data_IF_064981739970
#
_entry.id   IF_064981739970
#
_cell.length_a   1.000
_cell.length_b   1.000
_cell.length_c   1.000
_cell.angle_alpha   90.00
_cell.angle_beta   90.00
_cell.angle_gamma   90.00
#
_symmetry.space_group_name_H-M   'P 1'
#
loop_
_entity.id
_entity.type
_entity.pdbx_description
1 polymer ?
#
# COMPACT_ATOMS: atom_id res chain seq x y z
N UNK A 1 22.64 20.19 -13.20
CA UNK A 1 21.72 21.02 -13.12
C UNK A 1 20.36 20.50 -12.20
N UNK A 2 19.58 21.69 -11.90
CA UNK A 2 17.92 21.11 -11.20
C UNK A 2 17.51 20.06 -12.04
N UNK A 3 17.28 19.75 -13.02
CA UNK A 3 16.64 18.55 -13.64
C UNK A 3 17.74 17.25 -13.21
N UNK A 4 18.56 17.15 -12.96
CA UNK A 4 19.21 16.10 -12.62
C UNK A 4 19.14 15.92 -11.10
N UNK A 5 19.32 17.06 -10.43
CA UNK A 5 18.98 16.59 -8.64
C UNK A 5 17.61 16.90 -8.81
N UNK A 6 16.52 16.81 -9.34
CA UNK A 6 15.02 16.30 -9.02
C UNK A 6 15.18 14.60 -9.70
N UNK A 7 15.70 14.22 -10.52
CA UNK A 7 15.60 13.03 -10.75
C UNK A 7 16.40 11.99 -9.94
N UNK A 8 17.56 12.39 -9.61
CA UNK A 8 18.09 11.73 -8.16
C UNK A 8 16.68 10.98 -7.23
N UNK A 9 15.73 11.45 -6.25
CA UNK A 9 15.02 11.10 -6.12
C UNK A 9 13.78 10.26 -6.61
N UNK A 10 13.72 10.31 -7.98
CA UNK A 10 12.52 9.63 -8.32
C UNK A 10 13.13 8.39 -9.58
N UNK A 11 12.73 7.26 -8.89
CA UNK A 11 12.98 6.09 -9.36
C UNK A 11 11.79 5.67 -9.90
N UNK A 12 11.61 4.84 -11.36
CA UNK A 12 11.15 3.96 -12.22
C UNK A 12 11.13 2.65 -11.75
N UNK A 13 12.28 1.88 -11.18
CA UNK A 13 11.99 0.47 -10.84
C UNK A 13 10.99 -0.21 -10.63
N UNK A 14 10.47 -1.18 -11.41
CA UNK A 14 9.95 -2.02 -10.89
C UNK A 14 9.97 -3.26 -9.85
N UNK A 15 9.30 -3.81 -8.80
CA UNK A 15 9.12 -4.32 -7.88
C UNK A 15 8.54 -5.14 -8.37
N UNK A 16 8.41 -6.43 -7.91
CA UNK A 16 7.63 -8.05 -8.35
C UNK A 16 7.20 -8.44 -6.72
N UNK A 17 6.18 -8.83 -6.82
CA UNK A 17 5.55 -9.53 -5.50
C UNK A 17 4.47 -10.54 -6.33
N UNK A 18 4.34 -11.44 -4.91
CA UNK A 18 3.11 -12.28 -5.29
C UNK A 18 1.54 -11.91 -6.07
N UNK A 19 1.34 -10.95 -4.59
CA UNK A 19 0.25 -9.80 -5.50
C UNK A 19 0.04 -9.31 -6.63
N UNK A 20 0.72 -8.76 -7.13
CA UNK A 20 1.55 -8.12 -8.09
C UNK A 20 2.80 -7.05 -8.17
N UNK A 21 3.00 -5.96 -8.57
CA UNK A 21 4.33 -5.25 -8.62
C UNK A 21 4.22 -3.73 -8.01
N UNK A 22 5.41 -2.93 -7.73
CA UNK A 22 5.34 -1.88 -7.17
C UNK A 22 5.99 -1.10 -8.19
N UNK A 23 6.29 0.10 -8.18
CA UNK A 23 7.28 1.54 -8.55
C UNK A 23 7.86 1.83 -7.09
N UNK A 24 8.73 2.49 -6.92
CA UNK A 24 8.96 3.43 -5.44
C UNK A 24 9.36 4.57 -6.12
N UNK A 25 8.14 5.32 -6.63
CA UNK A 25 8.58 6.47 -7.48
C UNK A 25 9.92 7.65 -6.83
N UNK A 26 9.56 7.58 -5.34
CA UNK A 26 9.66 8.74 -4.97
C UNK A 26 10.38 8.30 -3.05
N UNK A 27 11.39 8.43 -2.54
CA UNK A 27 11.84 8.59 -1.56
C UNK A 27 12.88 9.40 -0.87
N UNK A 28 12.61 10.03 0.57
CA UNK A 28 13.66 10.65 1.36
C UNK A 28 13.04 10.26 2.87
N UNK A 29 13.81 10.93 3.58
CA UNK A 29 13.72 10.23 4.70
C UNK A 29 12.93 10.14 5.68
N UNK A 30 11.54 10.81 5.52
CA UNK A 30 10.37 10.75 6.05
C UNK A 30 9.68 10.81 5.07
N UNK A 31 9.47 10.40 4.11
CA UNK A 31 8.22 10.65 3.03
C UNK A 31 8.51 9.14 1.52
N UNK A 32 7.91 8.79 1.40
CA UNK A 32 8.39 7.68 0.40
C UNK A 32 6.79 7.45 -0.44
N UNK A 33 6.73 7.45 -1.46
CA UNK A 33 6.36 7.57 -2.72
C UNK A 33 5.53 6.48 -3.74
N UNK A 34 4.86 5.24 -3.67
CA UNK A 34 5.01 4.30 -4.67
C UNK A 34 3.79 4.43 -5.70
N UNK A 35 3.77 3.00 -6.63
CA UNK A 35 2.21 2.94 -7.32
C UNK A 35 2.51 1.27 -7.21
N UNK A 36 1.36 1.03 -6.71
CA UNK A 36 1.19 -0.52 -5.78
C UNK A 36 -0.25 -0.93 -7.43
N UNK A 37 0.23 -1.82 -7.92
CA UNK A 37 -0.07 -2.30 -9.11
C UNK A 37 -0.87 -3.72 -8.03
N UNK A 38 -2.07 -3.81 -8.41
CA UNK A 38 -2.98 -5.39 -7.40
C UNK A 38 -3.13 -5.76 -8.79
N UNK A 39 -2.36 -7.02 -9.02
CA UNK A 39 -3.65 -8.23 -10.05
C UNK A 39 -4.70 -8.58 -9.84
N UNK A 40 -5.26 -9.05 -11.02
CA UNK A 40 -6.89 -9.77 -10.53
C UNK A 40 -6.44 -10.72 -9.68
N UNK A 41 -7.81 -11.17 -8.86
CA UNK A 41 -7.91 -12.36 -7.98
C UNK A 41 -6.55 -12.48 -6.76
N UNK A 42 -5.74 -11.18 -6.41
CA UNK A 42 -4.83 -11.44 -5.61
C UNK A 42 -4.78 -10.81 -4.07
N UNK A 43 -4.11 -10.33 -3.54
CA UNK A 43 -4.07 -9.75 -2.14
C UNK A 43 -2.73 -9.18 -1.74
N UNK A 44 -2.40 -8.81 -0.55
CA UNK A 44 -1.46 -8.06 -0.09
C UNK A 44 -2.20 -9.06 1.88
N UNK A 45 -0.55 -9.35 2.33
CA UNK A 45 -0.62 -9.68 3.88
C UNK A 45 -1.85 -8.67 4.46
N UNK A 46 -1.95 -9.12 5.61
CA UNK A 46 -2.89 -8.13 6.48
C UNK A 46 -2.14 -8.05 7.47
N UNK A 47 -1.29 -6.90 7.48
CA UNK A 47 -0.20 -6.02 7.74
C UNK A 47 -0.78 -4.46 8.76
N UNK A 48 0.55 -4.41 9.40
CA UNK A 48 0.20 -3.12 10.09
C UNK A 48 2.34 -2.22 10.53
N UNK A 49 1.65 -1.09 10.54
CA UNK A 49 3.18 -0.72 10.57
C UNK A 49 3.54 -0.10 11.49
N UNK A 50 4.26 0.63 12.56
CA UNK A 50 4.73 1.05 13.96
C UNK A 50 5.30 2.52 13.27
N UNK A 51 5.67 3.16 12.41
CA UNK A 51 6.50 4.32 12.56
C UNK A 51 6.02 5.17 11.29
N UNK A 52 5.28 4.74 10.42
CA UNK A 52 4.86 5.47 9.37
C UNK A 52 3.03 5.21 9.06
N UNK A 53 2.57 6.21 8.78
CA UNK A 53 1.18 6.70 7.99
C UNK A 53 1.03 6.08 6.87
N UNK A 54 0.01 5.82 6.06
CA UNK A 54 -0.44 5.77 5.00
C UNK A 54 -1.46 6.37 4.25
N UNK A 55 -1.24 7.12 3.01
CA UNK A 55 -2.47 7.25 2.25
C UNK A 55 -2.50 7.36 0.90
N UNK A 56 -3.70 6.20 0.58
CA UNK A 56 -3.63 5.60 -0.62
C UNK A 56 -4.96 6.25 -1.46
N UNK A 57 -4.49 6.50 -2.74
CA UNK A 57 -5.49 7.29 -3.96
C UNK A 57 -5.72 5.86 -4.67
N UNK A 58 -6.98 5.90 -5.08
CA UNK A 58 -6.91 4.50 -6.36
C UNK A 58 -7.01 5.44 -7.49
N UNK A 59 -6.07 5.11 -8.06
CA UNK A 59 -5.82 5.80 -9.70
C UNK A 59 -6.43 4.88 -10.70
N UNK A 60 -6.59 4.15 -10.23
CA UNK A 60 -7.18 2.81 -12.26
C UNK A 60 -8.11 1.75 -10.75
N UNK A 61 -9.04 0.99 -11.27
CA UNK A 61 -9.91 0.16 -10.96
C UNK A 61 -10.69 0.12 -9.40
N UNK A 62 -10.76 -1.06 -8.85
CA UNK A 62 -10.87 -0.83 -7.47
C UNK A 62 -10.84 -1.67 -6.61
N UNK A 63 -10.55 -1.56 -5.17
CA UNK A 63 -9.81 -2.59 -4.61
C UNK A 63 -10.92 -2.91 -3.27
N UNK A 64 -10.35 -4.07 -2.44
CA UNK A 64 -11.21 -4.20 -1.25
C UNK A 64 -10.20 -3.91 -0.26
N UNK A 65 -10.66 -3.54 0.95
CA UNK A 65 -9.52 -3.19 1.94
C UNK A 65 -10.22 -3.55 3.76
N UNK A 66 -9.51 -4.93 4.03
CA UNK A 66 -9.72 -5.09 5.28
C UNK A 66 -8.88 -4.66 6.10
N UNK A 67 -9.54 -3.58 7.11
CA UNK A 67 -8.96 -2.54 8.06
C UNK A 67 -9.57 -2.61 9.82
N UNK A 68 -8.78 -2.51 10.45
CA UNK A 68 -9.01 -2.79 11.72
C UNK A 68 -8.25 -1.70 12.47
N UNK A 69 -8.99 -0.59 13.57
CA UNK A 69 -7.75 0.13 14.31
C UNK A 69 -7.30 -0.45 15.59
N UNK A 70 -7.61 -1.77 15.62
CA UNK A 70 -7.13 -2.33 16.97
C UNK A 70 -6.85 -3.72 16.59
N UNK A 71 -7.74 -4.44 16.49
CA UNK A 71 -7.57 -6.16 16.72
C UNK A 71 -8.02 -6.39 15.01
N UNK A 72 -7.78 -7.93 15.00
CA UNK A 72 -8.18 -9.11 13.57
C UNK A 72 -9.77 -8.84 13.55
N UNK A 73 -10.32 -9.53 14.79
CA UNK A 73 -11.73 -9.51 15.15
C UNK A 73 -12.53 -8.70 14.80
N UNK A 74 -11.76 -7.19 14.84
CA UNK A 74 -12.72 -5.89 14.87
C UNK A 74 -12.89 -5.28 12.86
N UNK A 75 -12.01 -6.07 12.47
CA UNK A 75 -11.81 -5.67 11.34
C UNK A 75 -12.97 -5.80 10.44
N UNK A 76 -13.14 -4.42 9.53
CA UNK A 76 -14.10 -3.87 8.37
C UNK A 76 -14.22 -4.54 6.82
N UNK A 77 -14.50 -4.72 5.94
CA UNK A 77 -14.28 -4.32 4.82
C UNK A 77 -14.95 -2.82 3.68
N UNK A 78 -13.93 -2.35 3.41
CA UNK A 78 -14.28 -1.13 3.08
C UNK A 78 -13.95 -1.25 1.46
N UNK A 79 -15.05 -1.16 0.51
CA UNK A 79 -14.60 -0.46 -0.92
C UNK A 79 -13.76 0.76 -1.43
N UNK A 80 -13.10 0.52 -2.01
CA UNK A 80 -12.36 2.04 -2.80
C UNK A 80 -12.47 1.66 -4.06
N UNK A 81 -12.83 2.61 -5.00
CA UNK A 81 -12.75 3.18 -6.40
C UNK A 81 -12.25 3.67 -6.65
N UNK A 82 -12.28 4.03 -8.48
CA UNK A 82 -11.62 5.48 -9.00
C UNK A 82 -11.60 6.30 -8.04
N UNK A 83 -10.36 6.66 -7.80
CA UNK A 83 -10.35 8.20 -7.20
C UNK A 83 -10.40 8.62 -5.51
N UNK A 84 -11.12 7.25 -5.51
CA UNK A 84 -11.18 7.68 -3.55
C UNK A 84 -9.62 7.37 -2.86
N UNK A 85 -10.00 8.02 -1.76
CA UNK A 85 -8.35 7.95 -0.85
C UNK A 85 -8.77 7.26 0.46
N UNK A 86 -7.81 6.84 1.12
CA UNK A 86 -7.93 5.96 2.43
C UNK A 86 -6.75 6.46 3.16
N UNK A 87 -6.82 6.88 4.41
CA UNK A 87 -6.15 7.06 5.28
C UNK A 87 -5.78 5.73 6.54
N UNK A 88 -4.78 4.98 6.50
CA UNK A 88 -4.08 4.12 7.29
C UNK A 88 -2.96 5.01 8.47
N UNK A 89 -3.40 5.07 9.47
CA UNK A 89 -2.59 5.34 10.46
C UNK A 89 -1.56 4.47 11.44
N UNK A 90 -0.36 4.85 11.62
CA UNK A 90 0.34 3.89 12.33
C UNK A 90 -0.54 2.97 13.38
N UNK A 91 -0.07 1.96 13.87
CA UNK A 91 -0.44 0.89 14.46
C UNK A 91 -1.87 -0.04 13.57
N UNK A 92 -2.41 0.70 12.80
CA UNK A 92 -3.41 0.44 12.19
C UNK A 92 -3.43 -0.80 11.46
N UNK A 93 -4.65 -1.81 11.44
CA UNK A 93 -4.46 -3.37 10.86
C UNK A 93 -4.78 -2.89 9.13
N UNK A 94 -4.06 -3.25 8.19
CA UNK A 94 -4.95 -3.35 7.03
C UNK A 94 -4.65 -4.37 5.85
N UNK A 95 -5.21 -4.42 4.97
CA UNK A 95 -5.23 -5.50 3.64
C UNK A 95 -5.56 -5.10 2.40
N UNK A 96 -5.08 -5.02 1.65
CA UNK A 96 -5.21 -4.64 0.37
C UNK A 96 -5.66 -6.03 -0.68
N UNK A 97 -6.68 -6.06 -1.59
CA UNK A 97 -7.64 -7.56 -2.29
C UNK A 97 -7.98 -6.84 -3.27
N UNK A 98 -7.61 -7.43 -4.52
CA UNK A 98 -8.18 -7.16 -5.71
C UNK A 98 -9.09 -8.36 -6.00
N UNK A 99 -10.54 -8.49 -5.68
CA UNK A 99 -11.55 -9.26 -5.90
C UNK A 99 -11.46 -9.52 -7.44
N UNK A 100 -11.57 -8.60 -8.29
CA UNK A 100 -11.91 -8.19 -9.55
C UNK A 100 -11.18 -8.84 -10.82
N UNK A 101 -11.64 -8.89 -11.92
CA UNK A 101 -10.62 -9.76 -13.08
C UNK A 101 -10.16 -8.26 -13.66
N UNK A 102 -10.17 -7.03 -13.09
CA UNK A 102 -8.52 -5.93 -14.00
C UNK A 102 -7.89 -5.66 -12.62
N UNK A 103 -6.78 -4.71 -12.81
CA UNK A 103 -5.44 -4.76 -12.30
C UNK A 103 -6.06 -3.60 -11.12
N UNK A 104 -5.85 -3.58 -10.18
CA UNK A 104 -6.06 -2.06 -9.24
C UNK A 104 -4.82 -1.29 -8.97
N UNK A 105 -4.59 0.32 -9.61
CA UNK A 105 -3.56 0.69 -9.05
C UNK A 105 -3.70 1.88 -8.32
N UNK A 106 -3.07 1.92 -7.30
CA UNK A 106 -2.79 2.83 -6.14
C UNK A 106 -1.58 3.70 -5.78
N UNK A 107 -1.71 4.63 -6.01
CA UNK A 107 -0.86 5.93 -5.24
C UNK A 107 -0.13 5.74 -3.79
N UNK A 108 0.45 5.01 -3.35
CA UNK A 108 0.71 5.53 -1.92
C UNK A 108 1.69 6.47 -1.57
N UNK A 109 1.70 6.87 -0.09
CA UNK A 109 2.29 8.09 0.55
C UNK A 109 2.30 7.36 1.75
N UNK A 110 3.36 7.22 1.88
CA UNK A 110 4.15 6.61 3.40
C UNK A 110 4.98 7.81 3.83
N UNK A 111 4.91 8.07 5.55
CA UNK A 111 5.19 9.15 6.02
C UNK A 111 4.92 9.14 7.41
N UNK A 112 6.22 9.37 8.04
CA UNK A 112 6.83 8.94 9.43
C UNK A 112 7.94 9.62 9.77
N UNK A 113 8.09 8.97 11.00
CA UNK A 113 9.39 8.84 11.55
C UNK A 113 10.25 7.86 11.17
N UNK A 114 10.01 7.06 10.21
CA UNK A 114 10.27 5.59 9.47
C UNK A 114 9.66 5.25 8.31
N UNK A 115 10.19 5.26 6.96
CA UNK A 115 9.62 4.72 5.97
C UNK A 115 10.29 3.90 5.88
N UNK A 116 10.65 2.85 6.62
CA UNK A 116 11.77 1.41 6.52
C UNK A 116 10.45 0.09 6.36
N UNK A 117 10.94 -0.48 5.10
CA UNK A 117 10.18 -1.95 4.42
C UNK A 117 10.63 -2.90 5.63
N UNK A 118 11.51 -2.80 6.96
CA UNK A 118 11.71 -3.62 7.90
C UNK A 118 10.37 -2.91 8.90
N UNK A 119 9.61 -2.00 8.97
CA UNK A 119 8.45 -1.37 9.65
C UNK A 119 7.65 -2.40 9.20
N UNK A 120 7.20 -3.12 9.66
CA UNK A 120 6.06 -4.26 9.29
C UNK A 120 6.08 -5.33 10.45
N UNK A 121 4.10 -5.80 10.63
CA UNK A 121 3.87 -6.81 11.60
C UNK A 121 2.77 -7.38 10.66
N UNK A 122 2.89 -8.74 10.18
CA UNK A 122 2.62 -9.25 9.16
C UNK A 122 1.68 -10.50 10.27
N UNK A 123 0.62 -10.31 10.30
CA UNK A 123 -1.10 -11.67 10.90
C UNK A 123 -1.04 -12.76 9.99
N UNK A 124 -1.10 -12.64 8.58
CA UNK A 124 -1.18 -13.49 7.61
C UNK A 124 -1.08 -13.33 6.55
N UNK A 125 -0.87 -14.16 5.33
CA UNK A 125 -1.14 -13.39 4.23
C UNK A 125 -2.39 -13.91 3.28
N UNK A 126 -2.63 -13.43 2.26
CA UNK A 126 -4.18 -13.47 1.43
C UNK A 126 -4.74 -14.47 1.65
N UNK A 127 -4.29 -15.48 1.31
CA UNK A 127 -4.65 -17.24 1.05
C UNK A 127 -4.65 -18.16 2.37
N UNK A 128 -4.30 -17.19 3.58
CA UNK A 128 -4.05 -18.04 4.57
C UNK A 128 -5.23 -17.14 5.48
N UNK A 129 -6.07 -16.35 5.49
CA UNK A 129 -6.54 -15.52 6.36
C UNK A 129 -8.21 -16.29 6.47
N UNK A 130 -8.00 -16.82 5.51
CA UNK A 130 -9.87 -17.63 5.45
C UNK A 130 -10.53 -18.26 6.26
#
# INVERSE_FOLDING_TARGET
>A
NSSSEILKNWNYQKEKRIWGEFYNLFEEKYLKVKELIVFPNQGMSFQRHFHRNEIWFVSEGSCKVNYSKSTEEEKKEITLTKFDTFLVKKNEWHQIINPHQTECKIIEIQYGDKVDESDIERLYYFNEGK
#
